data_IF_534985370124
#
_entry.id   IF_534985370124
#
_cell.length_a   1.000
_cell.length_b   1.000
_cell.length_c   1.000
_cell.angle_alpha   90.00
_cell.angle_beta   90.00
_cell.angle_gamma   90.00
#
_symmetry.space_group_name_H-M   'P 1'
#
loop_
_entity.id
_entity.type
_entity.pdbx_description
1 polymer ?
#
# COMPACT_ATOMS: atom_id res chain seq x y z
N UNK A 1 8.47 47.44 27.77
CA UNK A 1 7.32 46.23 27.36
C UNK A 1 6.72 46.48 26.05
N UNK A 2 7.12 46.43 25.06
CA UNK A 2 8.65 45.06 24.73
C UNK A 2 8.15 43.40 25.10
N UNK A 3 6.72 43.43 24.50
CA UNK A 3 7.16 41.69 24.59
C UNK A 3 7.93 41.67 22.99
N UNK A 4 9.65 41.23 23.68
CA UNK A 4 10.59 40.75 22.47
C UNK A 4 10.23 39.24 21.85
N UNK A 5 8.82 39.20 21.38
CA UNK A 5 8.70 37.93 20.63
C UNK A 5 10.07 37.67 20.23
N UNK A 6 10.69 36.57 20.18
CA UNK A 6 12.16 36.24 19.76
C UNK A 6 11.77 35.93 18.38
N UNK A 7 12.77 36.27 17.41
CA UNK A 7 13.04 36.80 16.20
C UNK A 7 13.43 35.27 15.88
N UNK A 8 13.20 34.42 16.26
CA UNK A 8 13.30 32.84 15.48
C UNK A 8 13.34 32.82 14.24
N UNK A 9 14.92 32.82 13.78
CA UNK A 9 14.35 33.12 11.91
C UNK A 9 13.22 32.20 11.14
N UNK A 10 12.35 32.71 10.92
CA UNK A 10 11.01 31.79 9.98
C UNK A 10 11.89 31.68 8.69
N UNK A 11 11.79 30.37 8.54
CA UNK A 11 12.26 29.02 7.77
C UNK A 11 10.71 28.56 7.08
N UNK A 12 10.74 28.40 5.57
CA UNK A 12 9.51 27.17 5.63
C UNK A 12 10.19 25.73 5.32
N UNK A 13 11.59 25.47 4.91
CA UNK A 13 11.68 24.33 5.28
C UNK A 13 13.19 23.97 6.03
N UNK A 14 13.44 22.66 6.41
CA UNK A 14 14.33 22.33 7.16
C UNK A 14 15.28 21.22 6.61
N UNK A 15 16.18 21.09 6.75
CA UNK A 15 17.06 20.03 5.76
C UNK A 15 17.66 19.26 6.47
N UNK A 16 17.29 17.89 6.95
CA UNK A 16 18.31 16.73 7.35
C UNK A 16 18.92 15.94 6.59
N UNK A 17 19.93 15.65 7.49
CA UNK A 17 21.58 15.22 6.44
C UNK A 17 22.63 14.65 7.54
N UNK A 18 23.13 13.73 6.87
CA UNK A 18 24.38 13.18 8.13
C UNK A 18 25.91 13.71 7.71
N UNK A 19 26.46 14.13 8.87
CA UNK A 19 27.78 14.99 9.13
C UNK A 19 28.41 13.32 9.73
N UNK A 20 29.38 13.44 9.21
CA UNK A 20 30.73 12.31 8.79
C UNK A 20 31.25 12.46 10.75
N UNK A 21 31.20 11.41 11.10
CA UNK A 21 31.76 11.37 12.46
C UNK A 21 34.02 11.10 12.16
N UNK A 22 34.31 12.53 12.18
CA UNK A 22 35.54 12.65 12.14
C UNK A 22 36.14 12.79 11.18
N UNK A 23 37.13 14.17 11.40
CA UNK A 23 37.70 14.89 10.87
C UNK A 23 37.48 16.03 9.68
N UNK A 24 38.20 16.73 9.42
CA UNK A 24 37.50 18.12 8.73
C UNK A 24 37.39 18.23 6.92
N UNK A 25 36.69 17.07 6.56
CA UNK A 25 36.24 17.17 4.89
C UNK A 25 34.94 16.95 4.89
N UNK A 26 34.09 18.00 3.92
CA UNK A 26 32.63 17.86 3.44
C UNK A 26 32.69 16.96 3.00
N UNK A 27 31.13 16.37 4.12
CA UNK A 27 30.51 15.07 3.53
C UNK A 27 30.02 14.90 2.30
N UNK A 28 29.74 13.68 1.65
CA UNK A 28 28.73 13.79 0.30
C UNK A 28 27.41 14.55 0.70
N UNK A 29 26.84 14.05 1.64
CA UNK A 29 25.61 14.42 2.35
C UNK A 29 25.46 16.35 2.31
N UNK A 30 26.60 16.89 3.01
CA UNK A 30 26.70 18.21 3.54
C UNK A 30 26.88 18.88 2.30
N UNK A 31 27.74 18.39 1.12
CA UNK A 31 27.79 19.51 -0.19
C UNK A 31 26.24 19.28 -1.01
N UNK A 32 25.66 18.05 -1.13
CA UNK A 32 24.59 18.30 -1.75
C UNK A 32 23.22 18.96 -1.00
N UNK A 33 23.18 18.88 0.43
CA UNK A 33 22.31 19.69 1.20
C UNK A 33 22.67 20.92 0.71
N UNK A 34 23.77 21.69 0.94
CA UNK A 34 23.89 23.19 0.75
C UNK A 34 23.38 23.35 -1.22
N UNK A 35 23.66 22.65 -1.94
CA UNK A 35 23.02 22.68 -3.42
C UNK A 35 21.76 22.49 -3.20
N UNK A 36 21.19 21.78 -2.23
CA UNK A 36 19.53 22.13 -2.54
C UNK A 36 18.84 23.07 -1.64
N UNK A 37 19.91 23.23 -0.72
CA UNK A 37 19.57 24.83 0.16
C UNK A 37 19.28 26.49 -0.75
N UNK A 38 20.46 26.08 -1.71
CA UNK A 38 20.94 27.37 -2.65
C UNK A 38 19.91 27.60 -3.67
N UNK A 39 19.54 26.03 -3.94
CA UNK A 39 18.45 26.11 -5.14
C UNK A 39 17.04 26.20 -5.30
N UNK A 40 16.50 25.93 -3.52
CA UNK A 40 15.78 26.50 -2.75
C UNK A 40 15.48 28.01 -2.41
N UNK A 41 16.55 28.65 -1.57
CA UNK A 41 16.85 29.91 -1.61
C UNK A 41 16.65 30.47 -2.76
N UNK A 42 17.29 30.39 -4.15
CA UNK A 42 16.79 30.82 -5.55
C UNK A 42 15.69 31.39 -5.74
N UNK A 43 14.82 30.36 -5.15
CA UNK A 43 13.27 30.86 -5.83
C UNK A 43 12.73 31.11 -4.59
N UNK A 44 13.11 31.79 -3.68
CA UNK A 44 12.83 32.67 -2.57
C UNK A 44 11.71 31.87 -1.17
N UNK A 45 12.75 30.76 -1.29
CA UNK A 45 11.92 29.39 -0.58
C UNK A 45 12.94 29.74 0.77
N UNK A 46 12.49 29.68 2.37
CA UNK A 46 14.09 29.92 3.17
C UNK A 46 13.74 28.50 3.93
N UNK A 47 15.57 28.40 3.70
CA UNK A 47 15.75 27.01 4.08
C UNK A 47 16.45 27.12 5.33
N UNK A 48 16.31 26.45 6.64
CA UNK A 48 17.13 26.42 7.71
C UNK A 48 18.05 24.55 7.50
N UNK A 49 19.43 24.87 7.79
CA UNK A 49 20.24 23.83 7.74
C UNK A 49 21.43 24.17 8.96
N UNK A 50 21.52 23.02 9.56
CA UNK A 50 22.68 22.69 10.54
C UNK A 50 23.98 22.67 9.78
N UNK A 51 24.87 22.73 10.59
CA UNK A 51 25.14 24.17 11.55
C UNK A 51 24.91 25.61 11.00
N UNK A 52 24.97 25.95 9.87
CA UNK A 52 25.08 27.45 10.09
C UNK A 52 23.94 28.31 10.26
N UNK A 53 22.39 27.30 10.55
CA UNK A 53 21.40 28.64 10.53
C UNK A 53 21.45 28.55 11.95
N UNK A 54 22.56 27.90 13.39
CA UNK A 54 22.73 27.67 14.33
C UNK A 54 23.18 28.88 15.52
N UNK A 55 22.72 29.59 15.99
CA UNK A 55 23.20 30.79 17.26
C UNK A 55 24.42 30.49 17.70
N UNK A 56 25.78 30.82 17.81
CA UNK A 56 26.74 30.72 18.56
C UNK A 56 26.24 30.83 19.81
N UNK A 57 27.07 29.94 20.63
CA UNK A 57 25.98 30.07 22.45
C UNK A 57 25.00 29.12 22.70
N UNK A 58 23.80 29.25 21.79
CA UNK A 58 22.74 28.60 21.94
C UNK A 58 22.47 26.79 22.01
N UNK A 59 21.90 26.11 22.33
CA UNK A 59 21.87 24.87 22.78
C UNK A 59 21.24 24.13 21.20
N UNK A 60 22.27 23.15 20.81
CA UNK A 60 22.72 23.07 19.40
C UNK A 60 21.12 22.19 19.33
N UNK A 61 20.98 21.02 20.73
CA UNK A 61 19.94 20.04 20.19
C UNK A 61 18.10 21.05 20.15
N UNK A 62 18.48 22.47 21.40
CA UNK A 62 16.76 22.97 21.40
C UNK A 62 16.72 23.76 19.85
N UNK A 63 17.92 23.83 19.22
CA UNK A 63 17.64 24.95 17.95
C UNK A 63 17.24 23.64 16.99
N UNK A 64 17.59 22.53 16.91
CA UNK A 64 16.91 21.82 15.70
C UNK A 64 15.70 21.17 15.64
N UNK A 65 15.50 21.20 17.36
CA UNK A 65 13.47 20.72 17.34
C UNK A 65 12.73 22.22 17.32
N UNK A 66 13.58 22.90 17.52
CA UNK A 66 12.75 24.74 17.46
C UNK A 66 12.66 25.11 16.04
N UNK A 67 13.35 24.71 15.44
CA UNK A 67 13.51 24.69 13.54
C UNK A 67 12.77 23.36 12.92
N UNK A 68 12.90 22.02 13.29
CA UNK A 68 11.62 21.19 12.53
C UNK A 68 10.40 21.29 13.18
N UNK A 69 10.13 21.87 14.27
CA UNK A 69 8.79 22.19 14.59
C UNK A 69 8.23 23.42 14.07
N UNK A 70 9.15 24.30 13.56
CA UNK A 70 8.64 25.72 12.68
C UNK A 70 8.69 25.51 11.18
N UNK A 71 9.04 24.31 10.68
CA UNK A 71 9.53 24.38 9.10
C UNK A 71 8.13 23.55 8.38
N UNK A 72 7.57 23.52 7.37
CA UNK A 72 6.04 23.50 7.31
C UNK A 72 6.51 21.79 6.14
N UNK A 73 8.12 21.65 5.70
CA UNK A 73 8.49 20.83 4.54
C UNK A 73 9.73 20.42 5.34
N UNK A 74 10.27 19.09 5.52
CA UNK A 74 11.24 18.86 6.19
C UNK A 74 12.13 17.93 4.63
N UNK A 75 13.11 18.52 3.94
CA UNK A 75 13.64 17.91 3.11
C UNK A 75 14.70 17.02 4.28
N UNK A 76 15.01 15.46 3.70
CA UNK A 76 15.84 14.41 4.62
C UNK A 76 16.84 14.25 3.12
N UNK A 77 18.15 14.76 2.83
CA UNK A 77 18.67 13.81 2.30
C UNK A 77 19.28 12.73 2.60
N UNK A 78 18.94 11.65 1.92
CA UNK A 78 18.84 10.22 2.44
C UNK A 78 20.34 9.39 1.49
N UNK A 79 20.84 9.28 2.64
CA UNK A 79 22.64 8.36 1.99
C UNK A 79 22.80 7.05 3.20
N UNK A 80 23.74 6.78 2.82
CA UNK A 80 24.02 5.55 3.71
C UNK A 80 24.85 5.89 4.94
N UNK A 81 25.07 7.00 4.33
CA UNK A 81 25.48 7.63 6.14
C UNK A 81 23.97 8.33 7.08
N UNK A 82 23.45 7.99 6.64
CA UNK A 82 22.03 8.63 7.18
C UNK A 82 21.13 7.38 7.73
N UNK A 83 21.49 6.52 7.21
CA UNK A 83 20.90 4.83 7.77
C UNK A 83 21.72 5.27 8.82
N UNK A 84 22.88 5.30 9.37
CA UNK A 84 23.42 5.01 10.63
C UNK A 84 23.29 6.49 11.34
N UNK A 85 22.84 7.75 10.77
CA UNK A 85 22.85 8.49 11.59
C UNK A 85 21.70 8.53 12.84
N UNK A 86 22.18 8.74 14.08
CA UNK A 86 20.74 8.71 15.13
C UNK A 86 20.23 10.45 14.79
N UNK A 87 20.84 11.06 14.28
CA UNK A 87 20.48 12.69 14.04
C UNK A 87 19.59 12.95 13.54
N UNK A 88 19.71 11.85 11.71
CA UNK A 88 18.87 11.51 11.20
C UNK A 88 17.52 10.78 11.52
N UNK A 89 17.46 9.95 12.74
CA UNK A 89 16.74 9.36 12.87
C UNK A 89 15.41 10.16 14.10
N UNK A 90 16.08 10.76 14.84
CA UNK A 90 15.62 11.79 15.95
C UNK A 90 15.61 13.11 15.43
N UNK A 91 15.24 13.43 14.13
CA UNK A 91 14.58 14.39 13.22
C UNK A 91 13.66 13.91 12.39
N UNK A 92 13.85 13.18 11.87
CA UNK A 92 12.40 12.41 11.06
C UNK A 92 11.79 11.74 11.83
N UNK A 93 11.56 11.44 13.60
CA UNK A 93 10.62 11.21 13.72
C UNK A 93 9.90 12.00 14.73
N UNK A 94 10.91 13.15 14.89
CA UNK A 94 10.16 14.64 15.62
C UNK A 94 9.17 14.79 14.24
N UNK A 95 9.49 15.15 13.08
CA UNK A 95 8.59 15.54 11.76
C UNK A 95 7.50 14.52 11.44
N UNK A 96 7.80 13.47 11.90
CA UNK A 96 6.44 12.44 11.61
C UNK A 96 5.50 12.83 12.99
N UNK A 97 6.29 12.98 14.24
CA UNK A 97 4.69 13.21 15.14
C UNK A 97 4.09 14.35 15.08
N UNK A 98 4.89 15.45 14.77
CA UNK A 98 4.51 16.56 14.20
C UNK A 98 3.63 15.93 13.17
N UNK A 99 3.68 15.39 12.85
CA UNK A 99 2.82 14.97 11.20
C UNK A 99 3.58 16.71 9.86
N UNK A 100 4.23 17.00 9.56
CA UNK A 100 5.18 17.57 9.17
C UNK A 100 5.60 17.06 7.76
N UNK A 101 5.53 17.76 6.32
CA UNK A 101 5.25 16.51 4.91
C UNK A 101 7.35 16.61 5.48
N UNK A 102 7.24 15.09 4.93
CA UNK A 102 8.98 14.89 4.59
C UNK A 102 8.64 14.35 3.42
N UNK A 103 10.15 14.91 2.70
CA UNK A 103 10.23 14.52 1.42
C UNK A 103 11.45 13.86 1.43
N UNK A 104 12.14 12.40 1.54
CA UNK A 104 12.89 11.94 0.99
C UNK A 104 13.48 12.25 -0.20
N UNK A 105 14.97 12.65 -0.03
CA UNK A 105 16.22 12.86 -1.48
C UNK A 105 16.77 11.97 -1.11
N UNK A 106 17.18 10.91 -1.97
CA UNK A 106 17.96 9.89 -2.14
C UNK A 106 19.08 9.71 -2.90
N UNK A 107 20.31 9.59 -2.46
CA UNK A 107 21.84 10.11 -3.12
C UNK A 107 22.24 8.91 -3.45
N UNK A 108 22.11 8.05 -2.82
CA UNK A 108 22.55 6.32 -2.34
C UNK A 108 21.85 5.77 -2.49
N UNK A 109 22.29 4.55 -3.63
CA UNK A 109 21.45 3.63 -3.82
C UNK A 109 21.26 2.51 -2.73
N UNK A 110 20.97 2.86 -1.56
CA UNK A 110 21.21 2.05 -0.13
C UNK A 110 19.13 2.24 0.05
N UNK A 111 18.93 0.82 0.82
CA UNK A 111 17.71 0.71 1.50
C UNK A 111 17.66 1.69 2.52
N UNK A 112 17.15 2.27 3.22
CA UNK A 112 16.81 2.58 4.51
C UNK A 112 16.52 1.65 5.65
N UNK A 113 17.09 1.76 6.57
CA UNK A 113 17.81 1.12 8.11
C UNK A 113 16.19 0.94 9.28
N UNK A 114 15.79 0.47 9.86
CA UNK A 114 15.28 1.31 11.20
C UNK A 114 13.91 1.59 11.11
N UNK A 115 14.46 3.04 11.27
CA UNK A 115 12.97 4.04 11.84
C UNK A 115 12.81 4.48 10.39
N UNK A 116 13.89 4.52 9.73
CA UNK A 116 13.48 5.33 8.31
C UNK A 116 13.30 4.57 7.42
N UNK A 117 12.64 3.35 7.44
CA UNK A 117 12.20 2.31 6.80
C UNK A 117 10.48 2.79 6.53
N UNK A 118 10.05 3.57 7.75
CA UNK A 118 9.09 4.33 8.02
C UNK A 118 8.19 5.13 6.49
N UNK A 119 9.46 5.97 6.49
CA UNK A 119 9.67 6.89 5.15
C UNK A 119 9.37 6.16 4.06
N UNK A 120 10.02 4.35 3.62
CA UNK A 120 10.02 4.43 2.48
C UNK A 120 8.16 3.70 2.16
N UNK A 121 8.03 3.17 3.28
CA UNK A 121 6.42 3.04 3.18
C UNK A 121 5.61 4.23 2.93
N UNK A 122 5.59 5.27 3.61
CA UNK A 122 4.92 6.60 4.19
C UNK A 122 4.88 7.60 3.03
N UNK A 123 6.02 7.62 2.14
CA UNK A 123 6.23 8.95 1.20
C UNK A 123 6.65 8.29 -0.41
N UNK A 124 7.10 9.22 -1.36
CA UNK A 124 7.35 9.02 -2.58
C UNK A 124 8.52 9.36 -2.47
N UNK A 125 9.89 8.99 -2.64
CA UNK A 125 11.28 8.86 -2.91
C UNK A 125 11.47 10.04 -4.17
N UNK A 126 12.29 10.60 -3.85
CA UNK A 126 13.05 11.69 -5.04
C UNK A 126 14.93 10.81 -4.78
N UNK A 127 14.63 9.81 -5.81
CA UNK A 127 15.89 8.70 -6.39
C UNK A 127 16.68 9.65 -7.29
N UNK A 128 17.90 10.20 -6.39
CA UNK A 128 18.98 11.28 -6.97
C UNK A 128 19.88 10.63 -7.28
N UNK A 129 20.39 9.42 -7.14
CA UNK A 129 21.45 8.48 -7.45
C UNK A 129 22.05 8.56 -8.50
N UNK A 130 20.81 8.69 -10.09
CA UNK A 130 21.50 8.44 -11.25
C UNK A 130 21.99 10.57 -11.81
N UNK A 131 22.90 10.06 -12.16
CA UNK A 131 23.03 11.58 -13.31
C UNK A 131 22.11 11.72 -14.34
N UNK A 132 21.78 13.27 -14.69
CA UNK A 132 22.59 14.36 -13.95
C UNK A 132 21.87 14.44 -12.70
N UNK A 133 22.20 14.97 -11.36
CA UNK A 133 22.52 15.68 -9.82
C UNK A 133 20.85 16.70 -10.58
N UNK A 134 21.75 17.84 -11.31
CA UNK A 134 20.71 18.97 -11.49
C UNK A 134 19.24 19.14 -11.88
N UNK A 135 18.96 17.92 -12.52
CA UNK A 135 18.07 17.70 -12.76
C UNK A 135 16.72 16.99 -11.57
N UNK A 136 17.52 16.49 -10.62
CA UNK A 136 16.88 15.84 -9.50
C UNK A 136 16.84 17.35 -8.91
N UNK A 137 17.51 17.89 -8.24
CA UNK A 137 17.06 19.26 -7.37
C UNK A 137 16.32 19.99 -8.11
N UNK A 138 15.74 20.47 -9.52
CA UNK A 138 14.78 21.10 -10.29
C UNK A 138 13.67 20.24 -9.95
N UNK A 139 13.00 19.07 -9.70
CA UNK A 139 12.35 18.41 -9.48
C UNK A 139 12.20 18.58 -8.06
N UNK A 140 12.83 18.40 -6.88
CA UNK A 140 12.97 18.86 -5.41
C UNK A 140 12.69 20.08 -5.46
N UNK A 141 13.20 20.79 -5.45
CA UNK A 141 12.44 22.65 -5.69
C UNK A 141 11.16 22.79 -6.88
N UNK A 142 10.64 21.67 -7.38
CA UNK A 142 9.16 21.88 -7.89
C UNK A 142 8.61 20.98 -7.05
N UNK A 143 8.75 20.43 -6.43
CA UNK A 143 7.62 19.71 -5.52
C UNK A 143 7.30 20.27 -3.96
N UNK A 144 8.84 21.23 -3.50
CA UNK A 144 8.57 21.26 -2.29
C UNK A 144 7.94 23.00 -2.47
N UNK A 145 8.08 23.72 -3.74
CA UNK A 145 7.03 25.01 -3.84
C UNK A 145 5.82 24.45 -4.36
N UNK A 146 5.20 23.50 -4.60
CA UNK A 146 4.18 22.84 -4.74
C UNK A 146 3.58 22.92 -3.17
N UNK A 147 4.13 22.36 -2.02
CA UNK A 147 4.20 22.21 -0.87
C UNK A 147 3.97 23.20 0.19
N UNK A 148 5.01 24.28 -0.84
CA UNK A 148 4.94 25.62 -0.26
C UNK A 148 3.71 26.71 -1.10
N UNK A 149 2.93 26.10 -1.67
CA UNK A 149 2.15 26.93 -2.39
C UNK A 149 2.97 28.03 -3.43
N UNK A 150 4.23 28.06 -3.26
CA UNK A 150 4.71 29.14 -4.46
C UNK A 150 5.02 28.32 -5.74
N UNK A 151 4.04 29.54 -6.55
CA UNK A 151 4.53 29.41 -8.27
C UNK A 151 5.89 28.91 -9.14
N UNK A 152 5.89 27.89 -9.52
CA UNK A 152 7.40 27.96 -10.32
C UNK A 152 7.50 28.57 -11.17
N UNK A 153 8.65 29.22 -11.32
CA UNK A 153 9.37 29.67 -12.54
C UNK A 153 9.72 29.03 -13.66
N UNK A 154 8.81 29.15 -14.82
CA UNK A 154 8.63 28.08 -15.97
C UNK A 154 10.19 28.12 -16.21
N UNK A 155 9.58 26.63 -16.76
CA UNK A 155 10.46 25.95 -18.46
C UNK A 155 10.16 24.58 -18.73
N UNK A 156 9.14 24.92 -19.90
CA UNK A 156 9.18 24.16 -21.20
C UNK A 156 9.60 22.03 -21.14
N UNK A 157 8.65 21.69 -21.54
CA UNK A 157 7.63 21.20 -22.59
C UNK A 157 6.76 19.86 -22.58
N UNK A 158 5.98 19.72 -23.41
CA UNK A 158 4.94 18.54 -23.32
C UNK A 158 4.21 17.96 -24.94
N UNK A 159 4.39 16.32 -25.14
CA UNK A 159 4.24 16.50 -26.51
C UNK A 159 3.05 14.86 -26.25
N UNK A 160 1.60 15.43 -26.42
CA UNK A 160 0.15 14.63 -27.30
C UNK A 160 -0.10 13.59 -26.82
N UNK A 161 -0.95 13.22 -27.17
CA UNK A 161 -2.15 12.28 -26.57
C UNK A 161 -3.12 11.06 -27.92
N UNK A 162 -3.67 10.14 -27.64
CA UNK A 162 -3.87 9.07 -28.72
C UNK A 162 -5.32 8.90 -27.87
N UNK A 163 -6.81 9.09 -28.76
CA UNK A 163 -7.91 9.05 -28.14
C UNK A 163 -8.52 7.30 -28.57
N UNK A 164 -9.56 6.64 -27.12
CA UNK A 164 -10.31 5.68 -27.54
C UNK A 164 -11.78 5.97 -27.34
N UNK A 165 -12.71 5.34 -27.95
CA UNK A 165 -13.73 5.47 -28.12
C UNK A 165 -14.85 4.82 -26.77
N UNK A 166 -15.98 5.35 -26.65
CA UNK A 166 -16.88 4.71 -25.50
C UNK A 166 -17.48 3.57 -25.76
N UNK A 167 -17.89 2.97 -24.65
CA UNK A 167 -19.03 1.64 -24.78
C UNK A 167 -20.64 2.18 -24.83
N UNK A 168 -21.42 0.99 -25.20
CA UNK A 168 -22.72 1.43 -24.68
C UNK A 168 -23.73 1.28 -23.52
N UNK A 169 -24.57 2.32 -23.72
CA UNK A 169 -25.61 2.88 -22.79
C UNK A 169 -26.20 1.27 -21.91
N UNK A 170 -26.26 1.33 -20.58
CA UNK A 170 -27.08 0.15 -20.08
C UNK A 170 -28.37 0.34 -20.05
N UNK A 171 -29.43 -0.23 -20.06
CA UNK A 171 -30.74 -0.30 -20.01
C UNK A 171 -30.93 0.00 -18.01
N UNK A 172 -31.78 0.95 -17.97
CA UNK A 172 -32.11 0.79 -16.42
C UNK A 172 -33.79 0.14 -16.10
N UNK A 173 -33.38 -1.15 -15.83
CA UNK A 173 -34.73 -1.39 -14.87
C UNK A 173 -35.30 -0.51 -13.15
N UNK A 174 -36.38 -0.36 -12.77
CA UNK A 174 -36.65 0.12 -11.77
C UNK A 174 -36.30 -1.01 -10.35
N UNK A 175 -35.62 -0.10 -9.61
CA UNK A 175 -35.74 -1.42 -8.21
C UNK A 175 -36.29 0.22 -7.08
N UNK A 176 -37.54 -0.37 -6.20
CA UNK A 176 -38.30 0.31 -5.11
C UNK A 176 -37.16 1.04 -3.98
N UNK A 177 -38.23 1.83 -3.06
CA UNK A 177 -38.23 2.15 -2.21
C UNK A 177 -36.94 2.03 -0.92
N UNK A 178 -35.97 2.78 -0.57
CA UNK A 178 -34.79 3.48 0.34
C UNK A 178 -34.56 2.21 1.02
N UNK A 179 -34.08 1.37 0.78
CA UNK A 179 -32.69 0.47 1.74
C UNK A 179 -32.05 1.65 2.19
N UNK A 180 -31.70 1.97 2.89
CA UNK A 180 -30.50 2.85 3.39
C UNK A 180 -29.11 2.17 3.71
N UNK A 181 -28.96 2.76 2.27
CA UNK A 181 -27.32 2.32 2.19
C UNK A 181 -26.51 2.09 3.62
N UNK A 182 -25.57 0.60 3.99
CA UNK A 182 -24.83 1.28 5.28
C UNK A 182 -23.28 2.03 4.69
N UNK A 183 -22.85 2.63 5.69
CA UNK A 183 -21.88 3.77 5.61
C UNK A 183 -20.19 3.05 4.79
N UNK A 184 -19.92 1.47 5.39
CA UNK A 184 -18.99 0.64 4.65
C UNK A 184 -19.46 1.19 3.19
N UNK A 185 -20.69 0.66 2.70
CA UNK A 185 -21.17 0.60 1.14
C UNK A 185 -21.18 1.75 0.70
N UNK A 186 -21.00 2.98 1.04
CA UNK A 186 -21.01 4.29 0.58
C UNK A 186 -19.84 4.97 0.29
N UNK A 187 -18.45 4.68 1.35
CA UNK A 187 -17.26 4.66 1.50
C UNK A 187 -16.63 4.09 -0.37
N UNK A 188 -17.17 2.57 -0.29
CA UNK A 188 -17.01 2.10 -1.44
C UNK A 188 -17.58 2.45 -2.74
N UNK A 189 -18.72 2.87 -2.95
CA UNK A 189 -19.21 3.46 -4.16
C UNK A 189 -19.18 5.02 -4.14
N UNK A 190 -18.01 5.52 -3.71
CA UNK A 190 -17.41 6.76 -4.02
C UNK A 190 -15.72 6.38 -4.90
N UNK A 191 -15.68 5.34 -4.92
CA UNK A 191 -14.66 4.21 -5.93
C UNK A 191 -14.60 3.42 -6.59
N UNK A 192 -15.55 3.10 -6.42
CA UNK A 192 -16.15 1.72 -7.25
C UNK A 192 -16.72 2.30 -8.47
N UNK A 193 -16.59 1.42 -9.95
CA UNK A 193 -17.41 1.75 -11.27
C UNK A 193 -18.78 1.36 -10.66
N UNK A 194 -18.96 0.47 -10.03
CA UNK A 194 -20.56 -0.17 -9.73
C UNK A 194 -20.58 -0.82 -7.87
N UNK A 195 -21.81 -0.36 -7.77
CA UNK A 195 -21.97 -1.08 -6.82
C UNK A 195 -23.55 -1.84 -6.78
N UNK A 196 -23.78 -3.18 -6.38
CA UNK A 196 -24.68 -3.84 -6.63
C UNK A 196 -24.40 -4.85 -5.18
N UNK A 197 -25.97 -5.63 -5.48
CA UNK A 197 -26.55 -7.00 -4.20
C UNK A 197 -25.78 -8.17 -5.44
N UNK A 198 -25.32 -8.99 -5.05
CA UNK A 198 -25.46 -10.09 -5.53
C UNK A 198 -26.67 -11.19 -5.50
N UNK A 199 -26.37 -12.12 -6.63
CA UNK A 199 -27.65 -13.38 -6.51
C UNK A 199 -27.96 -14.11 -4.95
N UNK A 200 -27.17 -13.77 -4.15
CA UNK A 200 -26.84 -14.11 -2.69
C UNK A 200 -27.14 -13.23 -1.55
N UNK A 201 -27.66 -11.56 -2.17
CA UNK A 201 -27.78 -10.45 -1.58
C UNK A 201 -26.39 -10.17 -0.99
N UNK A 202 -25.14 -10.79 -0.88
CA UNK A 202 -24.23 -9.49 -0.42
C UNK A 202 -23.90 -8.49 -1.35
N UNK A 203 -23.34 -7.37 -0.87
CA UNK A 203 -22.15 -6.34 -1.51
C UNK A 203 -21.56 -6.55 -2.48
N UNK A 204 -21.49 -6.24 -3.60
CA UNK A 204 -20.38 -6.49 -4.82
C UNK A 204 -20.13 -4.77 -5.38
N UNK A 205 -18.39 -4.87 -5.40
CA UNK A 205 -18.04 -3.70 -5.49
C UNK A 205 -16.98 -3.74 -6.72
N UNK A 206 -17.45 -3.49 -7.81
CA UNK A 206 -16.67 -3.79 -8.96
C UNK A 206 -15.96 -2.16 -9.56
N UNK A 207 -14.84 -2.55 -9.80
CA UNK A 207 -13.62 -1.05 -9.68
C UNK A 207 -13.27 -1.05 -11.48
N UNK A 208 -13.68 -2.08 -12.12
CA UNK A 208 -13.22 -2.22 -13.74
C UNK A 208 -12.03 -3.06 -13.47
N UNK A 209 -11.36 -3.36 -14.51
CA UNK A 209 -10.31 -4.28 -14.68
C UNK A 209 -10.68 -6.10 -14.22
N UNK A 210 -11.83 -6.50 -13.75
CA UNK A 210 -12.06 -7.43 -13.48
C UNK A 210 -11.74 -7.38 -11.88
N UNK A 211 -11.67 -6.04 -11.22
CA UNK A 211 -11.22 -6.18 -9.60
C UNK A 211 -12.31 -5.90 -8.98
N UNK A 212 -13.01 -6.92 -8.89
CA UNK A 212 -14.34 -7.08 -8.12
C UNK A 212 -14.72 -7.81 -7.09
N UNK A 213 -14.93 -6.91 -5.52
CA UNK A 213 -14.91 -7.65 -4.25
C UNK A 213 -16.34 -7.83 -3.72
N UNK A 214 -16.04 -8.76 -3.02
CA UNK A 214 -17.74 -9.23 -2.29
C UNK A 214 -17.36 -8.80 -0.35
N UNK A 215 -18.54 -8.11 0.05
CA UNK A 215 -18.91 -7.57 1.47
C UNK A 215 -18.89 -8.91 2.47
N UNK A 216 -18.04 -9.38 2.51
CA UNK A 216 -18.25 -10.45 3.80
C UNK A 216 -19.25 -9.47 5.29
N UNK A 217 -20.11 -10.09 5.55
CA UNK A 217 -20.50 -9.40 6.86
C UNK A 217 -19.73 -9.76 8.63
N UNK A 218 -19.47 -8.97 9.56
CA UNK A 218 -19.61 -9.09 10.58
C UNK A 218 -20.39 -9.88 11.12
N UNK A 219 -19.77 -10.99 12.34
CA UNK A 219 -20.30 -12.70 12.86
C UNK A 219 -19.16 -13.01 12.95
N UNK A 220 -19.59 -14.06 13.71
CA UNK A 220 -18.91 -15.36 14.64
C UNK A 220 -18.94 -16.66 13.21
N UNK A 221 -17.91 -17.24 13.19
CA UNK A 221 -18.08 -18.97 12.24
C UNK A 221 -17.40 -19.92 13.44
N UNK A 222 -17.27 -21.18 12.88
CA UNK A 222 -16.03 -22.10 13.82
C UNK A 222 -14.66 -21.97 12.43
N UNK A 223 -13.81 -21.90 13.20
CA UNK A 223 -12.52 -21.76 12.11
C UNK A 223 -11.84 -23.45 12.28
N UNK A 224 -11.58 -23.55 11.17
CA UNK A 224 -10.29 -24.87 11.63
C UNK A 224 -11.59 -26.56 11.63
N UNK A 225 -11.26 -27.97 11.85
CA UNK A 225 -11.68 -28.67 11.67
C UNK A 225 -11.29 -30.21 12.24
N UNK A 226 -11.71 -30.94 12.62
CA UNK A 226 -11.01 -32.30 13.27
C UNK A 226 -10.48 -33.13 12.28
N UNK A 227 -10.15 -33.19 10.82
CA UNK A 227 -9.73 -33.48 10.07
C UNK A 227 -8.16 -33.82 9.87
N UNK A 228 -7.59 -32.34 9.89
CA UNK A 228 -6.01 -32.38 10.18
C UNK A 228 -5.63 -31.67 11.39
N UNK A 229 -4.38 -32.40 11.66
CA UNK A 229 -3.42 -31.62 13.40
C UNK A 229 -3.07 -30.35 13.26
N UNK A 230 -2.88 -29.64 11.88
CA UNK A 230 -2.71 -28.28 11.91
C UNK A 230 -4.26 -27.17 11.82
N UNK A 231 -4.84 -28.19 11.57
CA UNK A 231 -6.94 -27.13 11.73
C UNK A 231 -7.35 -27.37 13.31
N UNK A 232 -6.60 -27.91 14.20
CA UNK A 232 -6.85 -28.49 15.24
C UNK A 232 -7.06 -27.35 16.55
N UNK A 233 -7.70 -26.95 17.39
CA UNK A 233 -9.19 -27.30 17.62
C UNK A 233 -10.15 -26.76 16.48
N UNK A 234 -11.16 -26.72 16.19
CA UNK A 234 -12.12 -25.78 15.75
C UNK A 234 -12.27 -25.19 16.66
N UNK A 235 -12.36 -23.95 16.61
CA UNK A 235 -12.66 -22.60 17.91
C UNK A 235 -13.70 -21.59 16.92
N UNK A 236 -14.65 -20.78 17.95
CA UNK A 236 -15.31 -19.95 17.85
C UNK A 236 -14.34 -18.59 17.17
N UNK A 237 -14.48 -17.92 16.50
CA UNK A 237 -14.02 -17.00 15.32
C UNK A 237 -14.69 -15.46 15.42
N UNK A 238 -15.19 -14.89 15.82
CA UNK A 238 -15.32 -13.25 15.62
C UNK A 238 -14.74 -12.55 14.89
N UNK A 239 -15.21 -12.20 13.10
CA UNK A 239 -14.54 -11.20 12.50
C UNK A 239 -15.02 -10.04 12.09
N UNK A 240 -14.81 -8.90 11.93
CA UNK A 240 -15.70 -7.18 11.60
C UNK A 240 -16.27 -7.70 9.96
N UNK A 241 -16.84 -6.97 9.72
CA UNK A 241 -17.63 -7.20 7.76
C UNK A 241 -16.25 -6.13 7.21
N UNK A 242 -15.77 -7.10 6.30
CA UNK A 242 -14.79 -6.68 5.54
C UNK A 242 -15.06 -7.20 3.68
N UNK A 243 -14.09 -6.27 3.16
CA UNK A 243 -14.03 -6.85 1.87
C UNK A 243 -13.44 -8.01 1.13
N UNK A 244 -13.72 -8.65 0.47
CA UNK A 244 -12.29 -9.70 -0.38
C UNK A 244 -12.62 -10.08 -1.79
N UNK A 245 -11.47 -10.25 -2.81
CA UNK A 245 -11.65 -10.69 -4.31
C UNK A 245 -12.29 -11.59 -4.30
N UNK A 246 -13.44 -11.22 -5.30
CA UNK A 246 -14.45 -12.74 -5.95
C UNK A 246 -13.83 -13.85 -6.50
N UNK A 247 -12.30 -13.35 -6.73
CA UNK A 247 -11.71 -13.63 -7.95
C UNK A 247 -10.34 -13.53 -7.55
N UNK A 248 -9.67 -14.38 -7.24
CA UNK A 248 -8.13 -15.07 -7.18
C UNK A 248 -7.20 -13.41 -8.18
N UNK A 249 -6.38 -12.91 -8.03
CA UNK A 249 -5.73 -11.66 -8.43
C UNK A 249 -5.34 -12.36 -10.35
N UNK A 250 -5.38 -11.76 -11.38
CA UNK A 250 -5.17 -12.56 -12.77
C UNK A 250 -4.21 -11.75 -13.44
N UNK A 251 -3.59 -12.84 -14.39
CA UNK A 251 -2.51 -12.25 -14.91
C UNK A 251 -2.76 -10.58 -15.68
N UNK A 252 -3.72 -10.87 -16.24
CA UNK A 252 -4.26 -9.51 -17.01
C UNK A 252 -4.10 -7.82 -15.76
N UNK A 253 -4.60 -8.36 -14.54
CA UNK A 253 -4.35 -7.30 -13.51
C UNK A 253 -2.77 -7.24 -13.09
N UNK A 254 -2.44 -8.40 -13.13
CA UNK A 254 -1.02 -8.16 -12.58
C UNK A 254 -0.04 -7.39 -13.34
N UNK A 255 0.20 -7.97 -14.84
CA UNK A 255 0.84 -7.52 -15.96
C UNK A 255 0.59 -6.06 -16.13
N UNK A 256 -0.70 -5.19 -15.72
CA UNK A 256 -0.74 -3.86 -15.39
C UNK A 256 -0.47 -3.43 -14.32
N UNK A 257 0.02 -4.03 -12.92
CA UNK A 257 0.76 -3.44 -11.88
C UNK A 257 2.82 -3.80 -12.24
N UNK A 258 2.78 -4.92 -13.26
CA UNK A 258 4.30 -4.98 -13.60
C UNK A 258 4.60 -3.82 -14.64
N UNK A 259 3.60 -3.04 -15.76
CA UNK A 259 3.75 -2.20 -16.47
C UNK A 259 3.64 -1.04 -16.11
N UNK A 260 2.84 -0.24 -14.53
CA UNK A 260 3.06 0.48 -13.63
C UNK A 260 4.06 0.82 -13.17
N UNK A 261 4.61 -0.59 -12.38
CA UNK A 261 5.53 -0.05 -11.46
C UNK A 261 6.86 -0.84 -11.58
N UNK A 262 6.96 -0.87 -13.29
CA UNK A 262 8.21 -1.69 -13.91
C UNK A 262 8.48 -2.97 -13.26
N UNK A 263 8.07 -3.37 -12.29
CA UNK A 263 8.60 -4.37 -12.25
C UNK A 263 8.93 -5.75 -13.31
N UNK A 264 9.47 -6.86 -13.11
CA UNK A 264 9.75 -8.26 -13.97
C UNK A 264 7.93 -8.76 -13.81
N UNK A 265 7.76 -9.05 -15.25
CA UNK A 265 6.57 -9.88 -14.84
C UNK A 265 6.82 -11.54 -14.33
N UNK A 266 5.72 -11.99 -14.05
CA UNK A 266 6.09 -13.76 -13.56
C UNK A 266 5.73 -14.48 -14.72
N UNK A 267 6.76 -15.13 -14.64
CA UNK A 267 6.83 -16.41 -15.38
C UNK A 267 5.63 -17.32 -15.47
N UNK A 268 4.77 -17.25 -16.74
CA UNK A 268 3.40 -18.44 -16.66
C UNK A 268 3.80 -19.31 -17.01
N UNK A 269 5.02 -20.33 -16.51
CA UNK A 269 5.09 -21.57 -17.03
C UNK A 269 4.48 -22.07 -18.44
N UNK A 270 4.62 -21.06 -19.33
CA UNK A 270 3.75 -21.53 -21.00
C UNK A 270 2.14 -21.94 -20.40
N UNK A 271 1.81 -21.29 -19.57
CA UNK A 271 0.31 -21.98 -19.07
C UNK A 271 -0.77 -21.12 -20.21
N UNK A 272 -0.26 -19.61 -20.82
CA UNK A 272 -1.04 -18.62 -20.92
C UNK A 272 -1.31 -17.44 -19.59
N UNK A 273 -1.27 -16.44 -20.50
CA UNK A 273 -1.83 -15.11 -19.26
C UNK A 273 -3.03 -14.66 -19.29
N UNK A 274 -3.47 -13.54 -19.11
CA UNK A 274 -5.16 -13.55 -19.18
C UNK A 274 -5.76 -13.53 -17.79
N UNK A 275 -7.34 -13.51 -17.94
CA UNK A 275 -8.06 -13.76 -17.18
C UNK A 275 -7.88 -15.50 -16.08
N UNK A 276 -6.41 -15.96 -16.24
CA UNK A 276 -5.96 -16.92 -15.38
C UNK A 276 -5.51 -16.44 -14.34
N UNK A 277 -5.27 -17.45 -13.06
CA UNK A 277 -4.94 -16.56 -11.93
C UNK A 277 -3.11 -16.54 -11.88
N UNK A 278 -2.89 -15.30 -11.41
CA UNK A 278 -1.13 -14.96 -11.20
C UNK A 278 -0.56 -15.83 -10.92
N UNK A 279 0.54 -16.64 -11.08
CA UNK A 279 1.60 -17.63 -10.42
C UNK A 279 2.85 -17.11 -10.38
N UNK A 280 3.77 -17.85 -9.76
CA UNK A 280 5.22 -17.34 -8.81
C UNK A 280 5.16 -16.38 -8.64
N UNK A 281 3.70 -15.98 -7.78
CA UNK A 281 4.56 -14.71 -6.83
C UNK A 281 4.49 -15.31 -5.55
N UNK A 282 5.85 -14.56 -4.60
CA UNK A 282 6.29 -14.78 -3.73
C UNK A 282 4.59 -14.22 -3.02
N UNK A 283 4.94 -14.03 -1.65
CA UNK A 283 4.13 -13.06 -0.38
C UNK A 283 4.32 -11.83 -0.52
N UNK A 284 5.42 -11.29 -0.72
CA UNK A 284 6.47 -9.62 -0.52
C UNK A 284 5.25 -9.41 -1.54
N UNK A 285 5.73 -10.10 -3.00
CA UNK A 285 4.66 -9.85 -4.29
C UNK A 285 3.20 -9.33 -4.36
N UNK A 286 2.57 -10.41 -3.60
CA UNK A 286 1.34 -10.00 -3.32
C UNK A 286 0.73 -9.09 -2.85
N UNK A 287 2.00 -8.91 -1.68
CA UNK A 287 1.55 -7.49 -0.82
C UNK A 287 2.02 -6.25 -1.71
N UNK A 288 2.96 -6.16 -2.03
CA UNK A 288 3.52 -5.14 -2.95
C UNK A 288 1.97 -4.55 -4.10
N UNK A 289 1.83 -5.76 -4.86
CA UNK A 289 0.39 -5.96 -5.77
C UNK A 289 -0.34 -4.97 -4.81
N UNK A 290 -0.92 -5.45 -3.40
CA UNK A 290 -2.20 -4.60 -2.56
C UNK A 290 -1.78 -3.28 -2.28
N UNK A 291 -0.24 -2.96 -2.14
CA UNK A 291 -0.19 -1.79 -1.77
C UNK A 291 -0.44 -0.69 -3.10
N UNK A 292 -0.12 -1.40 -4.08
CA UNK A 292 -0.34 -0.20 -5.37
C UNK A 292 -1.86 -0.16 -5.76
N UNK A 293 -2.40 -1.04 -5.61
CA UNK A 293 -3.93 -1.41 -5.60
C UNK A 293 -4.69 -0.59 -5.07
N UNK A 294 -3.73 0.02 -3.25
CA UNK A 294 -4.35 0.88 -2.73
C UNK A 294 -4.16 2.04 -3.04
N UNK A 295 -3.14 2.55 -3.24
CA UNK A 295 -2.42 3.82 -4.10
C UNK A 295 -3.46 3.82 -5.28
N UNK A 296 -4.02 3.09 -6.15
CA UNK A 296 -4.82 3.81 -7.08
C UNK A 296 -5.76 3.51 -7.26
N UNK A 297 -6.89 3.25 -5.96
CA UNK A 297 -8.13 2.96 -5.31
C UNK A 297 -8.15 4.09 -4.87
N UNK A 298 -7.58 4.41 -3.72
CA UNK A 298 -7.94 5.62 -2.96
C UNK A 298 -8.40 4.42 -1.39
N UNK A 299 -8.06 3.28 -1.38
CA UNK A 299 -8.73 2.37 -0.61
C UNK A 299 -8.06 1.37 0.25
N UNK A 300 -7.76 0.86 1.15
CA UNK A 300 -6.85 -0.07 1.41
C UNK A 300 -7.60 -1.18 1.08
N UNK A 301 -6.13 -2.19 0.23
CA UNK A 301 -5.90 -3.57 0.09
C UNK A 301 -4.90 -3.85 0.81
N UNK A 302 -5.20 -5.32 1.10
CA UNK A 302 -4.28 -6.31 1.86
C UNK A 302 -4.41 -7.65 1.82
N UNK A 303 -3.41 -8.64 1.69
CA UNK A 303 -3.98 -9.53 2.07
C UNK A 303 -4.68 -10.14 2.95
N UNK A 304 -5.82 -11.24 3.03
CA UNK A 304 -6.65 -11.08 3.98
C UNK A 304 -6.21 -12.39 4.99
N UNK A 305 -6.52 -12.27 6.54
CA UNK A 305 -6.02 -12.94 7.50
C UNK A 305 -6.29 -14.67 7.13
N UNK A 306 -6.04 -15.45 7.50
CA UNK A 306 -5.85 -16.89 7.26
C UNK A 306 -7.76 -17.32 7.86
N UNK A 307 -8.06 -16.08 9.11
CA UNK A 307 -9.47 -16.58 9.81
C UNK A 307 -10.39 -15.69 8.35
N UNK A 308 -10.32 -14.59 7.82
CA UNK A 308 -10.64 -13.97 7.07
C UNK A 308 -11.25 -14.56 5.64
N UNK A 309 -9.98 -15.66 5.18
CA UNK A 309 -10.10 -16.69 4.24
C UNK A 309 -11.04 -17.93 4.57
N UNK A 310 -10.84 -18.07 5.42
CA UNK A 310 -11.47 -19.61 5.87
C UNK A 310 -13.07 -18.83 5.93
N UNK A 311 -13.66 -18.07 6.49
CA UNK A 311 -14.90 -17.35 6.87
C UNK A 311 -15.81 -16.93 5.54
N UNK A 312 -14.91 -16.66 4.61
CA UNK A 312 -15.48 -16.48 3.35
C UNK A 312 -15.72 -17.22 2.31
N UNK A 313 -14.46 -18.31 2.26
CA UNK A 313 -14.57 -19.49 1.66
C UNK A 313 -16.09 -20.69 2.26
N UNK A 314 -15.78 -20.69 4.25
CA UNK A 314 -16.97 -21.33 4.53
C UNK A 314 -18.37 -20.90 4.83
N UNK A 315 -18.30 -20.03 5.61
CA UNK A 315 -19.76 -19.32 6.04
C UNK A 315 -19.41 -19.75 6.95
N UNK A 316 -20.58 -19.75 7.76
CA UNK A 316 -21.29 -19.74 9.32
C UNK A 316 -21.81 -21.30 9.44
N UNK A 317 -22.08 -22.48 8.76
CA UNK A 317 -22.60 -23.14 9.23
C UNK A 317 -21.79 -24.64 9.07
N UNK A 318 -20.50 -24.20 9.07
CA UNK A 318 -19.74 -25.63 9.68
C UNK A 318 -19.40 -26.63 8.23
N UNK A 319 -19.96 -25.88 7.22
CA UNK A 319 -20.06 -27.29 5.53
C UNK A 319 -18.13 -27.68 5.60
N UNK A 320 -18.13 -28.64 4.32
CA UNK A 320 -16.58 -28.76 4.46
C UNK A 320 -15.98 -28.02 2.99
N UNK A 321 -16.75 -27.98 2.52
CA UNK A 321 -16.52 -26.87 1.07
C UNK A 321 -17.32 -25.85 0.49
N UNK A 322 -16.84 -24.67 0.02
CA UNK A 322 -17.44 -23.60 -0.04
C UNK A 322 -18.69 -23.69 -0.77
N UNK A 323 -19.38 -25.01 -1.79
CA UNK A 323 -20.48 -25.44 -2.00
C UNK A 323 -21.43 -25.82 -1.07
N UNK A 324 -20.72 -26.07 -0.09
CA UNK A 324 -21.62 -27.29 0.82
C UNK A 324 -20.64 -28.54 0.95
N UNK A 325 -21.48 -29.64 1.69
CA UNK A 325 -21.43 -31.05 1.77
C UNK A 325 -20.54 -31.62 1.07
N UNK A 326 -21.02 -31.39 -0.13
CA UNK A 326 -21.21 -32.76 -1.53
C UNK A 326 -19.58 -32.65 -2.12
N UNK A 327 -18.73 -33.71 -1.90
CA UNK A 327 -17.51 -34.15 -2.59
C UNK A 327 -17.51 -33.11 -3.81
N UNK A 328 -15.86 -33.00 -4.38
CA UNK A 328 -15.88 -32.34 -5.06
C UNK A 328 -15.48 -32.75 -6.64
N UNK A 329 -16.64 -32.31 -7.54
CA UNK A 329 -16.48 -32.67 -9.11
C UNK A 329 -15.65 -31.78 -9.54
N UNK A 330 -15.42 -32.04 -11.18
CA UNK A 330 -15.29 -31.27 -12.67
C UNK A 330 -16.05 -30.04 -13.00
N UNK A 331 -16.84 -29.93 -12.23
CA UNK A 331 -18.10 -28.47 -12.53
C UNK A 331 -18.05 -28.08 -11.43
N UNK A 332 -17.63 -27.85 -9.95
CA UNK A 332 -17.47 -27.29 -8.27
C UNK A 332 -15.93 -26.41 -8.90
N UNK A 333 -14.92 -27.23 -8.66
CA UNK A 333 -13.76 -26.73 -8.67
C UNK A 333 -12.74 -27.86 -9.42
N UNK A 334 -11.08 -27.10 -9.23
CA UNK A 334 -10.02 -27.48 -10.12
C UNK A 334 -9.09 -28.07 -9.10
N UNK A 335 -9.17 -29.49 -8.88
CA UNK A 335 -8.47 -30.51 -8.41
C UNK A 335 -7.36 -30.95 -8.90
N UNK A 336 -6.17 -30.90 -8.63
CA UNK A 336 -5.35 -31.93 -10.11
C UNK A 336 -5.91 -33.28 -9.71
N UNK A 337 -6.31 -34.02 -8.98
CA UNK A 337 -7.16 -35.04 -8.85
C UNK A 337 -7.98 -35.28 -10.67
N UNK A 338 -8.76 -33.94 -10.55
CA UNK A 338 -9.86 -34.16 -11.90
C UNK A 338 -9.24 -33.75 -13.09
N UNK A 339 -8.03 -33.02 -12.88
CA UNK A 339 -7.53 -32.08 -14.49
C UNK A 339 -6.10 -32.15 -13.85
N UNK A 340 -4.93 -32.64 -14.57
CA UNK A 340 -4.06 -32.37 -14.82
C UNK A 340 -3.55 -31.53 -15.52
N UNK A 341 -2.16 -30.45 -15.26
CA UNK A 341 -1.99 -29.65 -16.03
C UNK A 341 -2.25 -28.12 -15.52
N UNK A 342 -2.25 -26.83 -16.57
CA UNK A 342 -2.55 -25.94 -15.99
C UNK A 342 -3.64 -25.58 -14.93
N UNK A 343 -4.03 -24.07 -14.31
CA UNK A 343 -4.84 -23.16 -13.76
C UNK A 343 -6.41 -23.28 -15.12
N UNK A 344 -6.72 -22.66 -14.29
CA UNK A 344 -8.05 -22.34 -15.23
C UNK A 344 -8.29 -20.94 -15.25
N UNK A 345 -9.03 -20.19 -16.21
CA UNK A 345 -9.45 -18.54 -16.02
C UNK A 345 -10.28 -18.60 -14.62
N UNK A 346 -10.42 -17.72 -13.67
CA UNK A 346 -10.84 -17.43 -12.77
C UNK A 346 -12.40 -17.06 -13.21
N UNK A 347 -13.32 -17.56 -11.85
CA UNK A 347 -14.67 -17.67 -12.41
C UNK A 347 -15.07 -19.55 -13.12
N UNK A 348 -14.45 -20.14 -13.47
CA UNK A 348 -14.51 -20.93 -15.08
C UNK A 348 -15.75 -22.44 -14.32
N UNK A 349 -15.66 -22.15 -12.26
CA UNK A 349 -16.44 -23.07 -12.03
C UNK A 349 -17.99 -22.33 -11.05
N UNK A 350 -18.86 -21.67 -11.77
CA UNK A 350 -19.54 -21.17 -10.95
C UNK A 350 -20.37 -21.79 -9.66
N UNK A 351 -20.40 -22.85 -10.21
CA UNK A 351 -21.40 -24.01 -9.39
C UNK A 351 -20.38 -24.32 -7.50
N UNK A 352 -18.87 -23.66 -8.18
CA UNK A 352 -18.27 -24.06 -6.79
C UNK A 352 -17.93 -22.56 -5.81
N UNK A 353 -18.99 -21.33 -6.13
CA UNK A 353 -19.06 -20.52 -5.24
C UNK A 353 -19.08 -20.71 -3.83
N UNK A 354 -18.24 -19.55 -2.69
CA UNK A 354 -18.84 -19.80 -1.55
C UNK A 354 -20.02 -19.38 -1.19
N UNK A 355 -20.69 -19.33 0.03
CA UNK A 355 -21.96 -18.97 0.45
C UNK A 355 -22.09 -17.69 0.60
N UNK A 356 -21.04 -16.49 0.48
CA UNK A 356 -21.01 -15.63 -0.11
C UNK A 356 -20.91 -14.65 -1.50
N UNK A 357 -20.91 -15.43 -2.56
CA UNK A 357 -21.13 -15.65 -3.67
C UNK A 357 -18.89 -15.43 -4.26
N UNK A 358 -18.34 -15.66 -4.06
CA UNK A 358 -16.63 -16.08 -4.18
C UNK A 358 -16.40 -17.25 -4.79
N UNK A 359 -15.66 -16.72 -6.09
CA UNK A 359 -15.26 -17.80 -6.75
C UNK A 359 -13.60 -18.84 -6.31
N UNK A 360 -13.66 -19.94 -7.01
CA UNK A 360 -12.16 -20.91 -7.13
C UNK A 360 -11.74 -20.77 -5.90
N UNK A 361 -12.30 -20.67 -4.62
CA UNK A 361 -11.83 -20.56 -3.27
C UNK A 361 -11.33 -22.44 -2.74
N UNK A 362 -11.58 -23.11 -3.69
CA UNK A 362 -11.47 -24.56 -3.63
C UNK A 362 -10.58 -24.59 -5.23
N UNK A 363 -9.15 -25.05 -4.79
CA UNK A 363 -8.49 -25.54 -6.00
C UNK A 363 -8.08 -24.53 -6.92
N UNK A 364 -7.47 -24.53 -8.41
CA UNK A 364 -7.03 -23.55 -9.00
C UNK A 364 -5.78 -23.58 -8.73
N UNK A 365 -5.44 -23.07 -7.78
CA UNK A 365 -4.00 -22.14 -7.18
C UNK A 365 -4.63 -22.17 -5.83
N UNK A 366 -2.85 -22.21 -5.07
CA UNK A 366 -3.16 -21.79 -3.31
C UNK A 366 -3.24 -20.43 -3.12
N UNK A 367 -3.74 -19.74 -2.27
CA UNK A 367 -3.76 -18.32 -2.23
C UNK A 367 -3.11 -18.10 -0.67
N UNK A 368 -2.46 -16.82 -0.78
CA UNK A 368 -1.45 -16.31 -0.15
C UNK A 368 -2.41 -15.03 1.28
N UNK A 369 -2.69 -15.84 2.30
CA UNK A 369 -2.74 -15.26 3.39
C UNK A 369 -1.83 -14.00 4.20
N UNK A 370 -2.09 -13.36 5.21
CA UNK A 370 -1.04 -12.20 6.03
C UNK A 370 -0.87 -13.20 6.98
N UNK A 371 -1.21 -14.20 7.72
CA UNK A 371 -0.93 -14.78 8.68
C UNK A 371 0.64 -15.58 8.61
N UNK A 372 1.69 -15.45 9.41
CA UNK A 372 2.51 -16.17 9.83
C UNK A 372 2.18 -18.13 10.32
N UNK A 373 2.44 -18.81 9.59
CA UNK A 373 1.77 -20.24 9.56
C UNK A 373 2.80 -20.61 10.96
N UNK A 374 1.25 -21.13 12.03
CA UNK A 374 2.17 -21.49 13.30
C UNK A 374 0.89 -22.88 13.75
N UNK A 375 1.92 -23.91 14.09
CA UNK A 375 0.99 -25.42 13.59
C UNK A 375 0.49 -25.61 15.05
N UNK A 376 0.37 -25.02 16.34
CA UNK A 376 -0.33 -24.95 17.19
C UNK A 376 -1.17 -23.99 17.74
N UNK A 377 -1.25 -22.33 16.52
CA UNK A 377 -1.80 -21.64 16.91
C UNK A 377 -3.63 -21.58 17.02
N UNK A 378 -4.09 -22.29 16.30
CA UNK A 378 -5.76 -22.49 16.92
C UNK A 378 -6.39 -22.81 18.29
N UNK A 379 -4.86 -23.13 19.00
CA UNK A 379 -5.11 -23.41 20.69
C UNK A 379 -5.01 -22.12 21.63
N UNK A 380 -4.52 -21.20 20.51
CA UNK A 380 -4.35 -20.09 21.68
C UNK A 380 -4.40 -18.78 20.55
N UNK A 381 -5.53 -18.90 19.67
CA UNK A 381 -6.03 -18.07 18.72
C UNK A 381 -6.93 -17.09 19.45
N UNK A 382 -6.85 -15.69 19.72
CA UNK A 382 -7.55 -14.54 20.25
C UNK A 382 -9.29 -15.26 18.89
N UNK A 383 -10.17 -14.82 19.69
CA UNK A 383 -11.56 -15.15 19.43
C UNK A 383 -11.95 -13.49 18.53
N UNK A 384 -11.94 -12.66 18.72
CA UNK A 384 -11.50 -11.14 17.83
C UNK A 384 -10.61 -11.23 17.04
N UNK A 385 -10.91 -11.50 15.20
CA UNK A 385 -10.02 -10.71 14.32
C UNK A 385 -8.43 -11.48 14.34
N UNK A 386 -8.51 -12.47 14.46
CA UNK A 386 -6.69 -13.45 14.40
C UNK A 386 -6.40 -12.68 12.93
N UNK A 387 -4.65 -12.77 13.25
CA UNK A 387 -4.00 -12.43 12.40
C UNK A 387 -2.49 -13.27 12.13
N UNK A 388 -2.58 -14.17 12.96
CA UNK A 388 -1.56 -15.44 13.18
C UNK A 388 -0.93 -15.32 14.59
N UNK A 389 0.41 -15.56 14.91
CA UNK A 389 1.06 -15.98 15.74
C UNK A 389 2.13 -14.84 15.80
#
# INVERSE_FOLDING_TARGET
MQDEETKGTIHDVFISYATDKGDSSTSKDSEVAEKLCSALESQGIRCWIAPRDVLPGGSWLNAIIDAVEKSKVVVLVFSENANHSRWVNDEVTLALDKNITIIPFRIDDVSPEGELRILQVRCQWLDAYTPPMEKHVDQLVTVVGRHLGVKPKKTVKRTETIKVKEPPKAVKEKIQESEEIPEYVKIVQSKAQRVYKNEKGFWEADYGDGIVMVYIPPGEFTMGSYDYDGEKPPHTVYLDGYWMGKYAVTFDQYDKYCGETYQEEPNDKGWGRGKRPVINVSWDDAVDYCRWLSGKIGLTFKLPTEAQWEKAARGTDGRTYPWGNKKPDKKLAKFREFFFGKTSPVGSYPQGESPYGILDMAGNVCEWCSDWYGRNYYKNSPRENPQGP
#
